data_IF_140687265306
#
_entry.id   IF_140687265306
#
_cell.length_a   1.000
_cell.length_b   1.000
_cell.length_c   1.000
_cell.angle_alpha   90.00
_cell.angle_beta   90.00
_cell.angle_gamma   90.00
#
_symmetry.space_group_name_H-M   'P 1'
#
loop_
_entity.id
_entity.type
_entity.pdbx_description
1 polymer ?
#
# COMPACT_ATOMS: atom_id res chain seq x y z
N UNK A 1 26.95 30.16 -15.63
CA UNK A 1 26.80 28.56 -16.35
C UNK A 1 25.98 28.51 -17.53
N UNK A 2 26.52 28.70 -18.78
CA UNK A 2 26.03 28.55 -20.18
C UNK A 2 25.86 26.88 -20.31
N UNK A 3 24.87 26.29 -20.16
CA UNK A 3 24.59 24.96 -20.61
C UNK A 3 25.04 24.58 -21.86
N UNK A 4 26.20 23.86 -22.29
CA UNK A 4 26.45 23.83 -23.66
C UNK A 4 25.14 23.24 -24.41
N UNK A 5 24.88 23.52 -25.15
CA UNK A 5 23.72 23.19 -26.47
C UNK A 5 24.59 22.01 -27.32
N UNK A 6 25.61 21.47 -26.96
CA UNK A 6 26.57 20.84 -27.87
C UNK A 6 26.11 19.19 -28.25
N UNK A 7 25.38 18.99 -27.67
CA UNK A 7 24.89 17.28 -27.14
C UNK A 7 23.37 17.07 -27.74
N UNK A 8 22.62 18.11 -28.06
CA UNK A 8 21.42 17.57 -28.82
C UNK A 8 21.66 17.18 -30.21
N UNK A 9 22.85 17.44 -31.20
CA UNK A 9 22.76 17.61 -32.66
C UNK A 9 23.31 16.14 -32.60
N UNK A 10 22.90 14.97 -32.03
CA UNK A 10 24.00 14.09 -32.59
C UNK A 10 22.40 13.04 -32.57
N UNK A 11 21.30 13.01 -32.79
CA UNK A 11 20.49 12.34 -33.09
C UNK A 11 19.93 12.92 -34.37
N UNK A 12 20.60 13.84 -34.73
CA UNK A 12 19.81 14.60 -36.05
C UNK A 12 20.86 14.72 -37.81
N UNK A 13 21.07 13.39 -38.07
CA UNK A 13 21.89 13.25 -39.27
C UNK A 13 21.79 11.92 -39.83
N UNK A 14 21.06 11.32 -40.71
CA UNK A 14 21.58 11.60 -42.54
C UNK A 14 20.29 11.64 -43.47
N UNK A 15 19.08 11.02 -42.99
CA UNK A 15 18.07 10.63 -44.38
C UNK A 15 16.71 10.77 -43.47
N UNK A 16 16.13 12.34 -44.29
CA UNK A 16 15.02 12.60 -43.59
C UNK A 16 13.99 11.53 -44.19
N UNK A 17 13.91 10.76 -44.07
CA UNK A 17 12.42 9.95 -44.08
C UNK A 17 11.66 9.27 -42.36
N UNK A 18 11.62 10.41 -41.70
CA UNK A 18 10.35 9.28 -40.72
C UNK A 18 9.95 8.72 -41.46
N UNK A 19 9.99 7.77 -41.15
CA UNK A 19 9.03 6.79 -41.33
C UNK A 19 7.71 6.41 -40.24
N UNK A 20 7.09 6.98 -40.40
CA UNK A 20 5.46 7.07 -39.69
C UNK A 20 5.30 5.50 -38.92
N UNK A 21 6.07 5.51 -37.64
CA UNK A 21 5.55 3.91 -37.65
C UNK A 21 4.23 3.80 -36.79
N UNK A 22 3.24 4.45 -37.66
CA UNK A 22 1.62 5.38 -37.20
C UNK A 22 1.16 3.53 -36.94
N UNK A 23 1.03 2.41 -37.88
CA UNK A 23 -0.36 1.76 -38.45
C UNK A 23 -0.07 0.55 -37.11
N UNK A 24 1.29 0.09 -36.59
CA UNK A 24 1.53 -0.77 -35.74
C UNK A 24 1.18 -0.12 -34.13
N UNK A 25 1.08 1.49 -34.26
CA UNK A 25 0.93 1.90 -32.66
C UNK A 25 -0.57 1.64 -32.55
N UNK A 26 -1.89 1.59 -33.54
CA UNK A 26 -3.44 2.02 -32.79
C UNK A 26 -3.51 0.37 -32.29
N UNK A 27 -3.37 -0.63 -32.96
CA UNK A 27 -3.28 -2.50 -31.95
C UNK A 27 -2.51 -2.26 -30.76
N UNK A 28 -1.42 -1.98 -30.75
CA UNK A 28 -0.88 -1.85 -29.67
C UNK A 28 -1.22 -0.83 -28.34
N UNK A 29 -1.69 0.19 -29.00
CA UNK A 29 -2.77 1.17 -28.21
C UNK A 29 -3.69 0.78 -27.47
N UNK A 30 -4.70 0.01 -28.17
CA UNK A 30 -5.84 -0.77 -28.37
C UNK A 30 -5.76 -1.50 -26.84
N UNK A 31 -4.36 -2.86 -27.21
CA UNK A 31 -4.22 -3.89 -26.71
C UNK A 31 -4.02 -3.50 -25.07
N UNK A 32 -2.92 -2.42 -24.76
CA UNK A 32 -2.78 -1.41 -23.90
C UNK A 32 -3.44 -1.00 -22.85
N UNK A 33 -4.57 -0.47 -23.63
CA UNK A 33 -6.04 0.00 -23.12
C UNK A 33 -6.36 -0.69 -22.19
N UNK A 34 -7.04 -2.01 -23.13
CA UNK A 34 -7.65 -2.83 -22.57
C UNK A 34 -7.50 -3.93 -21.03
N UNK A 35 -5.65 -3.96 -21.25
CA UNK A 35 -5.29 -4.70 -20.45
C UNK A 35 -5.05 -3.59 -18.75
N UNK A 36 -4.63 -2.34 -19.02
CA UNK A 36 -4.48 -1.43 -18.20
C UNK A 36 -6.02 -1.26 -17.32
N UNK A 37 -7.23 -1.29 -18.31
CA UNK A 37 -9.01 -1.56 -17.86
C UNK A 37 -9.15 -2.66 -17.05
N UNK A 38 -8.82 -3.28 -17.80
CA UNK A 38 -9.04 -4.42 -17.12
C UNK A 38 -8.14 -5.24 -15.44
N UNK A 39 -6.99 -4.68 -15.76
CA UNK A 39 -5.93 -4.26 -14.36
C UNK A 39 -6.41 -3.53 -13.27
N UNK A 40 -7.35 -2.42 -14.01
CA UNK A 40 -8.00 -1.38 -12.84
C UNK A 40 -9.37 -2.13 -12.33
N UNK A 41 -9.68 -2.84 -12.98
CA UNK A 41 -11.20 -3.33 -12.87
C UNK A 41 -10.83 -4.38 -11.77
N UNK A 42 -9.62 -5.42 -12.11
CA UNK A 42 -9.51 -6.28 -11.18
C UNK A 42 -9.00 -5.82 -9.61
N UNK A 43 -7.74 -4.75 -9.86
CA UNK A 43 -7.83 -4.25 -8.43
C UNK A 43 -9.08 -3.25 -7.63
N UNK A 44 -10.13 -3.10 -8.62
CA UNK A 44 -11.30 -2.39 -8.38
C UNK A 44 -12.13 -3.47 -7.70
N UNK A 45 -12.17 -4.34 -8.12
CA UNK A 45 -12.86 -5.88 -7.66
C UNK A 45 -11.94 -6.01 -6.42
N UNK A 46 -10.73 -6.66 -6.59
CA UNK A 46 -10.08 -7.08 -5.60
C UNK A 46 -9.32 -5.78 -3.88
N UNK A 47 -9.81 -4.62 -4.27
CA UNK A 47 -9.96 -3.43 -3.14
C UNK A 47 -11.67 -3.60 -2.54
N UNK A 48 -12.41 -3.87 -3.27
CA UNK A 48 -13.94 -3.89 -3.24
C UNK A 48 -14.07 -5.80 -2.59
N UNK A 49 -13.76 -6.55 -2.56
CA UNK A 49 -13.41 -7.91 -1.78
C UNK A 49 -12.57 -7.73 -0.74
N UNK A 50 -11.56 -7.21 -0.54
CA UNK A 50 -10.89 -6.81 0.43
C UNK A 50 -11.47 -5.91 1.03
N UNK A 51 -12.41 -5.13 1.02
CA UNK A 51 -12.71 -3.82 2.41
C UNK A 51 -14.07 -4.95 2.45
N UNK A 52 -14.68 -5.92 1.79
CA UNK A 52 -15.57 -6.45 2.10
C UNK A 52 -15.56 -7.84 3.26
N UNK A 53 -14.45 -8.28 3.08
CA UNK A 53 -14.33 -8.94 3.82
C UNK A 53 -13.56 -8.89 5.43
N UNK A 54 -12.51 -7.23 4.82
CA UNK A 54 -12.50 -6.77 6.22
C UNK A 54 -14.07 -6.14 7.09
N UNK A 55 -15.11 -5.78 6.70
CA UNK A 55 -16.41 -5.12 6.71
C UNK A 55 -17.42 -5.97 7.25
N UNK A 56 -17.64 -7.30 7.11
CA UNK A 56 -18.29 -8.29 7.36
C UNK A 56 -17.56 -9.69 7.83
N UNK A 57 -16.05 -9.40 8.23
CA UNK A 57 -15.35 -10.38 8.61
C UNK A 57 -15.39 -11.10 9.59
N UNK A 58 -16.20 -10.79 10.97
CA UNK A 58 -16.45 -10.31 12.35
C UNK A 58 -17.52 -11.69 12.87
N UNK A 59 -18.44 -12.06 11.60
CA UNK A 59 -19.68 -12.85 11.65
C UNK A 59 -19.42 -14.41 10.65
N UNK A 60 -18.29 -14.62 10.04
CA UNK A 60 -18.41 -15.57 8.69
C UNK A 60 -17.00 -16.44 8.97
N UNK A 61 -17.76 -17.74 9.04
CA UNK A 61 -16.53 -18.66 9.27
C UNK A 61 -15.75 -19.06 7.92
N UNK A 62 -16.07 -18.03 6.79
CA UNK A 62 -15.04 -18.02 5.33
C UNK A 62 -13.88 -17.16 5.94
N UNK A 63 -14.04 -16.47 6.65
CA UNK A 63 -12.33 -15.52 6.90
C UNK A 63 -11.50 -16.18 6.39
N UNK A 64 -11.13 -17.19 6.94
CA UNK A 64 -9.49 -17.70 6.97
C UNK A 64 -9.02 -18.37 5.41
N UNK A 65 -9.98 -18.64 4.93
CA UNK A 65 -10.22 -19.26 4.06
C UNK A 65 -10.31 -17.98 2.76
N UNK A 66 -11.42 -17.14 2.57
CA UNK A 66 -10.76 -15.92 1.68
C UNK A 66 -10.02 -15.07 2.00
N UNK A 67 -9.24 -14.67 3.39
CA UNK A 67 -8.46 -13.78 3.61
C UNK A 67 -6.46 -14.60 3.15
N UNK A 68 -6.97 -15.97 3.27
CA UNK A 68 -5.82 -17.03 2.36
C UNK A 68 -5.94 -16.78 0.90
N UNK A 69 -6.81 -17.02 -0.07
CA UNK A 69 -6.97 -16.98 -1.27
C UNK A 69 -6.68 -15.44 -1.99
N UNK A 70 -7.46 -14.47 -1.13
CA UNK A 70 -7.06 -12.67 -1.23
C UNK A 70 -5.80 -13.14 -1.58
N UNK A 71 -5.12 -12.90 -0.38
CA UNK A 71 -4.05 -12.84 0.00
C UNK A 71 -2.80 -13.71 -0.97
N UNK A 72 -2.83 -15.11 -1.41
CA UNK A 72 -2.17 -15.59 -2.23
C UNK A 72 -2.75 -15.44 -3.99
N UNK A 73 -4.02 -14.58 -3.96
CA UNK A 73 -4.11 -14.03 -5.26
C UNK A 73 -3.41 -13.19 -5.64
N UNK A 74 -3.24 -12.16 -4.79
CA UNK A 74 -2.59 -10.79 -4.43
C UNK A 74 -1.25 -10.75 -4.78
N UNK A 75 -0.50 -12.05 -4.21
CA UNK A 75 1.28 -12.31 -4.34
C UNK A 75 1.16 -13.01 -5.68
N UNK A 76 0.45 -13.89 -6.09
CA UNK A 76 0.55 -14.70 -7.12
C UNK A 76 0.43 -13.53 -8.63
N UNK A 77 -0.39 -12.58 -8.22
CA UNK A 77 -0.82 -11.51 -9.23
C UNK A 77 1.02 -10.56 -9.26
N UNK A 78 1.18 -9.93 -7.99
CA UNK A 78 2.41 -8.85 -7.77
C UNK A 78 3.28 -9.98 -8.39
N UNK A 79 3.40 -11.18 -8.01
CA UNK A 79 5.01 -11.87 -8.47
C UNK A 79 4.67 -11.74 -9.89
N UNK A 80 3.36 -12.35 -10.66
CA UNK A 80 3.25 -12.65 -11.77
C UNK A 80 4.22 -11.47 -12.68
N UNK A 81 3.24 -9.93 -12.21
CA UNK A 81 3.56 -8.83 -12.94
C UNK A 81 5.01 -8.30 -12.66
N UNK A 82 5.71 -8.34 -11.72
CA UNK A 82 7.13 -8.87 -11.30
C UNK A 82 7.75 -9.55 -12.34
N UNK A 83 7.61 -10.74 -13.07
CA UNK A 83 7.87 -11.93 -13.47
C UNK A 83 8.11 -11.20 -15.17
N UNK A 84 6.53 -10.80 -15.75
CA UNK A 84 6.21 -10.42 -16.82
C UNK A 84 6.83 -9.26 -17.62
N UNK A 85 6.72 -8.07 -15.88
CA UNK A 85 8.01 -7.03 -16.49
C UNK A 85 9.29 -7.21 -16.72
N UNK A 86 10.06 -7.92 -15.38
CA UNK A 86 11.21 -7.96 -15.82
C UNK A 86 11.90 -9.07 -16.98
N UNK A 87 11.13 -9.85 -17.59
CA UNK A 87 11.63 -11.45 -18.33
C UNK A 87 10.88 -11.64 -19.80
N UNK A 88 9.23 -11.22 -19.42
CA UNK A 88 8.75 -12.09 -20.94
C UNK A 88 8.28 -10.67 -21.75
N UNK A 89 8.13 -9.28 -21.13
CA UNK A 89 7.45 -8.33 -21.73
C UNK A 89 8.58 -6.51 -22.03
N UNK A 90 9.93 -7.34 -22.91
CA UNK A 90 10.48 -6.11 -22.95
C UNK A 90 9.79 -5.20 -23.21
N UNK A 91 8.53 -4.88 -23.70
CA UNK A 91 7.63 -3.45 -24.00
C UNK A 91 6.98 -3.03 -22.85
N UNK A 92 7.99 -2.22 -22.45
CA UNK A 92 7.79 -0.60 -21.49
C UNK A 92 6.42 -0.48 -21.23
N UNK A 93 5.27 -0.18 -21.77
CA UNK A 93 4.60 -0.48 -21.75
C UNK A 93 3.23 -0.87 -19.87
N UNK A 94 4.16 -2.45 -20.22
CA UNK A 94 3.72 -2.97 -18.70
C UNK A 94 3.99 -2.48 -17.19
N UNK A 95 5.40 -2.25 -17.52
CA UNK A 95 6.03 -1.78 -16.08
C UNK A 95 5.68 -0.99 -15.56
N UNK A 96 4.59 0.42 -16.21
CA UNK A 96 4.43 1.57 -15.04
C UNK A 96 3.37 1.59 -14.82
N UNK A 97 1.95 1.03 -15.51
CA UNK A 97 0.92 0.59 -14.78
C UNK A 97 0.72 -0.43 -14.11
N UNK A 98 2.04 -1.49 -13.76
CA UNK A 98 2.13 -2.65 -13.04
C UNK A 98 2.81 -1.10 -11.56
N UNK A 99 3.57 -0.83 -11.80
CA UNK A 99 4.39 0.04 -10.89
C UNK A 99 3.00 0.75 -9.84
N UNK A 100 2.64 1.64 -10.59
CA UNK A 100 1.19 2.34 -9.98
C UNK A 100 0.03 1.77 -9.29
N UNK A 101 0.04 0.55 -9.95
CA UNK A 101 -1.28 -0.67 -9.08
C UNK A 101 -0.88 -1.36 -7.64
N UNK A 102 0.51 -1.42 -7.96
CA UNK A 102 0.98 -2.09 -6.87
C UNK A 102 1.47 -0.69 -5.60
N UNK A 103 1.89 0.28 -5.77
CA UNK A 103 1.13 1.04 -4.39
C UNK A 103 -0.35 1.45 -4.10
N UNK A 104 -0.79 1.60 -4.92
CA UNK A 104 -2.81 1.66 -4.64
C UNK A 104 -2.52 0.41 -3.88
N UNK A 105 -2.16 -0.92 -4.06
CA UNK A 105 -2.29 -1.75 -3.06
C UNK A 105 -1.64 -1.68 -1.44
N UNK A 106 -0.50 -1.28 -1.89
CA UNK A 106 0.29 -1.07 -0.21
C UNK A 106 -0.33 -0.13 0.93
N UNK A 107 -1.41 1.10 -0.02
CA UNK A 107 -1.75 2.20 0.86
C UNK A 107 -3.03 2.18 0.90
N UNK A 108 -3.42 1.28 0.62
CA UNK A 108 -5.07 0.87 0.85
C UNK A 108 -4.60 -0.15 2.00
N UNK A 109 -4.18 -1.06 1.95
CA UNK A 109 -3.72 -2.08 2.77
C UNK A 109 -3.54 -1.28 4.49
N UNK A 110 -1.79 -0.19 4.19
CA UNK A 110 -2.30 0.63 5.05
C UNK A 110 -3.28 1.12 5.65
N UNK A 111 -3.45 1.71 4.84
CA UNK A 111 -5.01 2.40 5.09
C UNK A 111 -6.26 1.93 5.97
N UNK A 112 -6.39 0.36 5.45
CA UNK A 112 -7.05 -0.88 6.30
C UNK A 112 -6.54 -0.93 7.63
N UNK A 113 -5.47 -1.05 7.74
CA UNK A 113 -5.62 -1.18 8.87
C UNK A 113 -5.42 0.02 9.71
N UNK A 114 -5.19 0.80 9.70
CA UNK A 114 -5.08 1.93 10.57
C UNK A 114 -6.84 2.60 10.62
N UNK A 115 -7.60 2.38 9.83
CA UNK A 115 -8.82 2.75 9.82
C UNK A 115 -9.22 1.67 10.78
N UNK A 116 -9.35 0.29 11.31
CA UNK A 116 -9.16 -0.81 11.98
C UNK A 116 -9.30 -0.12 13.49
N UNK A 117 -7.71 0.56 13.56
CA UNK A 117 -7.49 1.39 15.35
C UNK A 117 -8.42 2.31 15.28
N UNK A 118 -9.12 2.98 14.35
CA UNK A 118 -9.92 3.94 14.82
C UNK A 118 -11.30 3.88 14.23
N UNK A 119 -11.66 2.57 14.29
CA UNK A 119 -12.84 1.64 14.83
C UNK A 119 -13.19 1.21 15.62
N UNK A 120 -11.66 0.97 16.35
CA UNK A 120 -12.09 0.04 18.05
C UNK A 120 -12.28 0.81 18.75
N UNK A 121 -13.63 -0.19 19.28
CA UNK A 121 -14.32 0.95 20.81
C UNK A 121 -13.82 1.17 21.77
N UNK A 122 -12.36 0.55 22.16
CA UNK A 122 -11.86 1.21 23.14
C UNK A 122 -10.66 2.32 23.09
N UNK A 123 -10.07 2.85 21.87
CA UNK A 123 -9.40 3.26 21.31
C UNK A 123 -9.94 4.62 21.03
N UNK A 124 -11.59 4.78 20.07
CA UNK A 124 -12.56 6.02 19.48
C UNK A 124 -12.64 6.86 20.14
N UNK A 125 -13.23 6.21 21.38
CA UNK A 125 -13.60 7.59 22.52
C UNK A 125 -12.65 8.42 22.71
N UNK A 126 -10.92 8.20 23.07
CA UNK A 126 -9.73 8.87 23.49
C UNK A 126 -9.82 9.66 21.76
N UNK A 127 -10.03 9.10 20.65
CA UNK A 127 -9.96 9.85 19.54
C UNK A 127 -10.40 11.34 18.91
N UNK A 128 -9.89 12.29 18.77
CA UNK A 128 -11.05 13.50 18.55
C UNK A 128 -11.67 13.20 17.22
N UNK A 129 -12.78 13.60 16.99
CA UNK A 129 -13.52 13.44 16.02
C UNK A 129 -13.18 13.78 14.13
N UNK A 130 -12.23 14.60 14.36
CA UNK A 130 -11.32 15.39 13.16
C UNK A 130 -10.78 14.30 12.86
N UNK A 131 -9.65 13.14 13.78
CA UNK A 131 -8.88 12.14 13.28
C UNK A 131 -9.52 11.33 12.36
N UNK A 132 -11.02 11.23 12.90
CA UNK A 132 -11.57 10.20 11.71
C UNK A 132 -12.28 10.29 10.56
N UNK A 133 -12.44 11.76 10.93
CA UNK A 133 -12.69 12.47 9.32
C UNK A 133 -11.55 12.19 8.37
N UNK A 134 -10.36 13.10 8.99
CA UNK A 134 -8.62 12.98 7.94
C UNK A 134 -8.60 11.55 7.60
N UNK A 135 -8.89 10.39 8.39
CA UNK A 135 -8.89 8.45 8.10
C UNK A 135 -9.84 8.70 6.72
N UNK A 136 -11.26 8.97 6.80
CA UNK A 136 -11.57 8.90 5.63
C UNK A 136 -10.94 9.81 4.24
N UNK A 137 -10.83 11.05 5.07
CA UNK A 137 -10.15 12.23 3.91
C UNK A 137 -9.21 11.39 3.15
N UNK A 138 -8.28 10.54 3.77
CA UNK A 138 -6.85 9.98 3.40
C UNK A 138 -7.15 8.62 2.60
N UNK A 139 -8.78 7.79 2.44
CA UNK A 139 -9.30 6.97 1.58
C UNK A 139 -8.92 7.48 0.49
N UNK A 140 -9.95 9.00 0.65
CA UNK A 140 -10.96 9.26 -0.64
C UNK A 140 -9.82 10.01 -1.82
N UNK A 141 -8.35 10.37 -0.63
CA UNK A 141 -6.95 10.91 -1.44
C UNK A 141 -6.16 9.95 -2.50
N UNK A 142 -6.41 8.81 -1.56
CA UNK A 142 -5.50 7.47 -2.14
C UNK A 142 -6.34 7.17 -3.44
N UNK A 143 -7.63 6.69 -3.04
CA UNK A 143 -8.36 6.42 -4.56
C UNK A 143 -8.48 7.63 -5.92
N UNK A 144 -8.80 8.74 -5.08
CA UNK A 144 -8.60 10.29 -5.92
C UNK A 144 -7.13 10.29 -6.70
N UNK A 145 -6.00 10.87 -6.38
CA UNK A 145 -4.61 10.18 -6.55
C UNK A 145 -3.88 9.41 -7.34
N UNK A 146 -4.75 8.41 -6.99
CA UNK A 146 -4.32 7.00 -7.91
C UNK A 146 -5.39 6.82 -9.27
N UNK A 147 -6.21 6.78 -9.05
CA UNK A 147 -7.06 7.24 -10.46
C UNK A 147 -7.05 8.33 -11.03
N UNK A 148 -6.64 9.16 -10.63
CA UNK A 148 -6.22 10.53 -11.28
C UNK A 148 -4.80 10.22 -12.31
N UNK A 149 -3.99 9.71 -11.57
CA UNK A 149 -2.92 9.07 -12.18
C UNK A 149 -2.81 8.09 -12.81
N UNK A 150 -3.85 7.00 -12.63
CA UNK A 150 -4.14 6.66 -13.97
C UNK A 150 -4.36 6.56 -15.22
N UNK A 151 -5.51 7.91 -15.05
CA UNK A 151 -5.83 8.69 -16.39
C UNK A 151 -5.21 9.86 -17.15
N UNK A 152 -4.15 10.33 -16.16
CA UNK A 152 -3.14 11.21 -16.50
C UNK A 152 -2.30 10.74 -17.04
N UNK A 153 -1.60 9.71 -16.94
CA UNK A 153 -0.29 9.28 -16.78
C UNK A 153 -0.46 7.79 -17.91
N UNK A 154 -1.69 6.92 -17.72
CA UNK A 154 -2.07 6.27 -18.68
C UNK A 154 -1.81 6.54 -20.39
N UNK A 155 -2.22 7.54 -20.53
CA UNK A 155 -2.36 8.40 -22.20
C UNK A 155 -0.99 8.18 -22.67
N UNK A 156 -0.08 9.44 -21.98
CA UNK A 156 1.04 9.89 -22.46
C UNK A 156 2.19 8.70 -22.29
N UNK A 157 1.83 7.29 -21.27
CA UNK A 157 2.75 6.45 -20.69
C UNK A 157 2.14 5.28 -22.61
N UNK A 158 1.28 5.53 -23.01
CA UNK A 158 0.67 4.43 -24.04
C UNK A 158 0.89 5.06 -25.33
N UNK A 159 1.56 6.36 -25.54
CA UNK A 159 2.36 7.09 -26.70
C UNK A 159 3.44 7.59 -26.05
N UNK A 160 4.48 7.48 -25.28
CA UNK A 160 5.67 7.88 -25.09
C UNK A 160 6.29 7.95 -26.42
N UNK A 161 6.69 9.44 -26.59
CA UNK A 161 7.76 9.81 -27.45
C UNK A 161 9.11 9.54 -27.18
N UNK A 162 9.04 8.04 -27.61
CA UNK A 162 10.73 6.86 -27.70
C UNK A 162 11.40 7.72 -28.62
N UNK A 163 12.21 8.60 -28.13
CA UNK A 163 13.96 9.05 -28.87
C UNK A 163 14.65 7.71 -28.77
N UNK A 164 14.68 7.40 -29.91
CA UNK A 164 15.47 5.86 -29.70
C UNK A 164 16.78 6.71 -31.08
N UNK A 165 17.64 6.85 -30.23
CA UNK A 165 19.05 6.89 -30.20
C UNK A 165 19.94 5.79 -30.26
N UNK A 166 19.87 5.14 -31.77
CA UNK A 166 21.09 3.82 -32.18
C UNK A 166 20.98 3.71 -33.69
N UNK A 167 21.60 2.83 -33.92
CA UNK A 167 22.14 2.59 -35.11
C UNK A 167 21.15 1.53 -35.26
N UNK A 168 20.72 1.08 -36.94
CA UNK A 168 19.74 -0.07 -36.93
C UNK A 168 20.88 -0.89 -37.52
N UNK A 169 20.42 -1.89 -36.94
CA UNK A 169 21.42 -3.11 -37.10
C UNK A 169 20.88 -3.86 -38.37
N UNK A 170 21.10 -4.91 -39.59
CA UNK A 170 21.12 -5.44 -40.83
C UNK A 170 20.10 -6.34 -40.28
N UNK A 171 19.61 -6.86 -38.98
CA UNK A 171 18.49 -7.81 -38.90
C UNK A 171 17.05 -7.08 -38.39
N UNK A 172 17.04 -5.55 -39.33
CA UNK A 172 15.64 -4.78 -38.51
C UNK A 172 16.24 -4.40 -36.44
N UNK A 173 17.04 -5.04 -35.91
CA UNK A 173 16.99 -4.78 -34.33
C UNK A 173 17.56 -2.99 -34.38
N UNK A 174 17.47 -2.09 -34.04
CA UNK A 174 17.61 -0.83 -33.39
C UNK A 174 18.71 -1.37 -32.23
N UNK A 175 20.25 -1.17 -32.42
CA UNK A 175 21.17 -1.17 -30.80
C UNK A 175 21.78 0.32 -30.27
N UNK A 176 20.25 1.06 -29.68
CA UNK A 176 20.03 2.32 -29.38
C UNK A 176 19.46 2.38 -28.04
N UNK A 177 20.16 3.13 -27.28
CA UNK A 177 19.82 4.00 -25.72
C UNK A 177 18.71 4.53 -25.77
N UNK A 178 17.35 4.18 -25.10
CA UNK A 178 16.16 4.91 -25.48
C UNK A 178 15.89 5.89 -24.21
N UNK A 179 16.08 6.93 -24.58
CA UNK A 179 15.50 7.92 -23.15
C UNK A 179 13.94 8.49 -23.42
N UNK A 180 13.61 8.73 -22.53
CA UNK A 180 12.32 8.78 -22.00
C UNK A 180 12.19 10.46 -22.04
N UNK A 181 11.07 10.99 -22.91
CA UNK A 181 10.79 12.99 -22.39
C UNK A 181 9.69 12.33 -22.10
N UNK A 182 9.99 12.84 -20.48
CA UNK A 182 9.14 12.70 -19.42
C UNK A 182 8.38 14.26 -19.03
N UNK A 183 7.02 14.22 -19.38
CA UNK A 183 6.55 15.83 -19.05
C UNK A 183 6.57 15.81 -17.69
N UNK A 184 7.63 16.80 -17.12
CA UNK A 184 8.51 16.95 -16.10
C UNK A 184 6.76 16.81 -15.03
N UNK A 185 6.12 17.53 -15.52
CA UNK A 185 4.69 18.36 -14.75
C UNK A 185 4.19 16.82 -14.16
N UNK A 186 4.21 15.99 -14.93
CA UNK A 186 3.22 14.15 -14.55
C UNK A 186 4.32 13.61 -13.11
N UNK A 187 5.74 13.71 -13.20
CA UNK A 187 6.60 13.33 -12.55
C UNK A 187 6.41 14.28 -11.12
N UNK A 188 6.13 15.62 -11.23
CA UNK A 188 6.13 16.49 -10.10
C UNK A 188 4.65 15.87 -9.71
N UNK A 189 3.73 15.82 -10.52
CA UNK A 189 2.76 15.38 -9.77
C UNK A 189 2.33 14.34 -9.18
N UNK A 190 3.27 13.48 -9.59
CA UNK A 190 3.08 12.16 -8.59
C UNK A 190 3.71 12.06 -7.51
N UNK A 191 5.21 12.32 -7.43
CA UNK A 191 5.86 12.95 -6.11
C UNK A 191 5.51 13.49 -5.59
N UNK A 192 4.34 14.65 -5.71
CA UNK A 192 3.60 15.89 -4.77
C UNK A 192 2.61 14.89 -3.54
N UNK A 193 1.98 14.05 -4.64
CA UNK A 193 0.70 13.37 -4.48
C UNK A 193 1.56 12.02 -3.36
N UNK A 194 2.48 11.52 -4.19
CA UNK A 194 3.33 10.64 -3.10
C UNK A 194 3.13 10.79 -1.69
N UNK A 195 4.11 11.83 -1.50
CA UNK A 195 4.60 12.33 -0.23
C UNK A 195 3.73 12.83 0.73
N UNK A 196 2.69 13.83 0.17
CA UNK A 196 1.42 13.82 0.63
C UNK A 196 0.91 12.79 1.00
N UNK A 197 0.13 11.65 0.34
CA UNK A 197 -0.55 10.41 0.80
C UNK A 197 0.74 9.38 1.95
N UNK A 198 1.66 9.27 1.73
CA UNK A 198 2.45 8.77 2.86
C UNK A 198 2.63 9.77 3.77
N UNK A 199 2.69 10.97 4.01
CA UNK A 199 2.71 12.08 4.99
C UNK A 199 1.53 11.96 5.98
N UNK A 200 -0.04 11.75 5.39
CA UNK A 200 -1.02 11.73 5.87
C UNK A 200 -0.95 9.97 6.70
N UNK A 201 -0.50 9.05 5.90
CA UNK A 201 -0.64 8.08 6.73
C UNK A 201 0.32 7.93 7.87
N UNK A 202 1.01 8.35 6.96
CA UNK A 202 2.44 8.14 8.97
C UNK A 202 2.21 8.83 9.63
N UNK A 203 1.51 10.21 9.76
CA UNK A 203 0.81 11.14 10.51
C UNK A 203 -0.47 9.94 11.37
N UNK A 204 -1.52 9.37 10.62
CA UNK A 204 -2.43 9.07 11.05
C UNK A 204 -2.22 7.66 11.88
N UNK A 205 -0.93 7.16 12.18
CA UNK A 205 -0.15 5.95 12.62
C UNK A 205 0.70 6.70 13.99
N UNK A 206 1.58 7.74 13.80
CA UNK A 206 2.20 8.47 14.71
C UNK A 206 1.35 8.73 16.07
N UNK A 207 -0.22 9.30 15.56
CA UNK A 207 -0.58 10.06 16.59
C UNK A 207 -1.46 9.46 17.61
N UNK A 208 -1.75 7.86 16.98
CA UNK A 208 -2.41 7.75 18.03
C UNK A 208 -1.13 6.45 19.26
N UNK A 209 -0.10 6.53 18.69
CA UNK A 209 1.20 6.06 19.25
C UNK A 209 1.42 7.04 20.62
N UNK A 210 1.43 8.49 20.50
CA UNK A 210 1.59 9.74 21.02
C UNK A 210 0.81 9.68 21.98
N UNK A 211 -0.92 9.35 21.60
CA UNK A 211 -1.58 9.74 22.56
C UNK A 211 -2.09 8.14 23.50
N UNK A 212 -1.72 7.12 23.05
CA UNK A 212 -1.39 5.96 23.66
C UNK A 212 -1.05 6.14 25.74
N UNK A 213 -0.15 6.60 25.82
CA UNK A 213 0.55 6.87 27.02
C UNK A 213 -0.19 7.24 28.18
N UNK A 214 -0.90 8.63 27.73
CA UNK A 214 -1.34 9.57 28.78
C UNK A 214 -2.88 9.06 29.06
N UNK A 215 -3.75 8.30 28.77
CA UNK A 215 -5.25 8.26 28.84
C UNK A 215 -5.58 6.58 28.81
N UNK A 216 -4.83 5.52 29.07
CA UNK A 216 -5.38 4.47 28.94
C UNK A 216 -4.73 3.81 29.92
N UNK A 217 -5.20 3.97 31.45
CA UNK A 217 -4.31 3.27 32.92
C UNK A 217 -5.51 2.44 33.43
N UNK A 218 -7.00 2.30 32.75
CA UNK A 218 -7.63 1.84 33.93
C UNK A 218 -8.71 0.48 33.36
N UNK A 219 -8.17 0.24 32.18
CA UNK A 219 -9.60 -0.93 31.87
C UNK A 219 -8.87 -2.46 31.19
N UNK A 220 -7.84 -2.39 30.59
CA UNK A 220 -7.19 -4.02 30.70
C UNK A 220 -5.64 -4.03 30.26
N UNK A 221 -4.86 -4.01 30.92
CA UNK A 221 -3.18 -4.12 31.11
C UNK A 221 -2.94 -5.21 29.97
N UNK A 222 -3.60 -6.19 29.61
CA UNK A 222 -3.21 -7.28 29.06
C UNK A 222 -3.16 -6.75 27.18
N UNK A 223 -4.82 -6.92 27.16
CA UNK A 223 -5.32 -6.29 25.70
C UNK A 223 -4.79 -5.00 25.05
N UNK A 224 -4.13 -3.99 25.87
CA UNK A 224 -3.74 -2.71 25.48
C UNK A 224 -2.14 -3.10 25.15
N UNK A 225 -1.63 -3.70 25.52
CA UNK A 225 -0.27 -3.95 25.37
C UNK A 225 0.01 -4.84 23.98
N UNK A 226 -1.06 -6.11 24.08
CA UNK A 226 -1.19 -6.48 22.52
C UNK A 226 -1.64 -5.52 21.73
N UNK A 227 -2.77 -4.41 21.23
CA UNK A 227 -2.92 -3.32 20.67
C UNK A 227 -2.01 -2.38 20.45
N UNK A 228 -0.94 -1.86 21.31
CA UNK A 228 -0.03 -0.69 21.19
C UNK A 228 1.28 -1.58 20.46
N UNK A 229 1.35 -3.10 20.61
CA UNK A 229 2.66 -3.63 20.02
C UNK A 229 2.40 -3.91 18.79
N UNK A 230 0.67 -4.55 18.26
CA UNK A 230 0.34 -4.05 16.92
C UNK A 230 0.75 -2.42 16.23
N UNK A 231 0.11 -1.87 16.96
CA UNK A 231 0.24 -0.20 16.18
C UNK A 231 1.62 0.15 16.19
N UNK A 232 2.73 -0.33 17.31
CA UNK A 232 4.12 -0.16 16.73
C UNK A 232 4.42 -0.84 15.63
N UNK A 233 4.12 -2.35 15.64
CA UNK A 233 4.74 -2.74 14.35
C UNK A 233 4.23 -2.06 12.80
N UNK A 234 2.43 -1.41 13.26
CA UNK A 234 2.29 -1.03 11.78
C UNK A 234 3.05 0.91 11.40
N UNK A 235 3.50 1.03 12.82
CA UNK A 235 3.90 2.51 12.18
C UNK A 235 5.58 2.36 11.81
N UNK A 236 6.39 1.22 12.52
CA UNK A 236 7.67 0.59 12.06
C UNK A 236 7.06 0.69 10.32
N UNK A 237 6.26 -0.40 10.07
CA UNK A 237 6.24 -0.78 8.80
C UNK A 237 6.03 0.31 7.31
N UNK A 238 4.83 1.68 8.17
CA UNK A 238 4.33 2.52 7.43
C UNK A 238 5.97 3.36 7.62
N UNK A 239 6.60 3.44 8.07
CA UNK A 239 7.88 4.28 8.24
C UNK A 239 8.88 3.55 7.08
N UNK A 240 9.34 2.51 7.00
CA UNK A 240 9.79 1.90 6.18
C UNK A 240 9.57 1.78 4.65
N UNK A 241 8.42 1.98 4.52
CA UNK A 241 7.67 2.04 3.04
C UNK A 241 7.65 3.44 2.73
N UNK A 242 7.31 4.77 3.31
CA UNK A 242 8.04 6.10 3.45
C UNK A 242 9.61 6.05 3.29
N UNK A 243 10.34 5.30 3.25
CA UNK A 243 11.85 5.62 3.58
C UNK A 243 12.56 4.91 2.33
N UNK A 244 11.57 3.88 1.57
CA UNK A 244 12.31 2.93 0.26
C UNK A 244 11.75 3.89 -0.40
N UNK A 245 9.99 4.54 -0.29
CA UNK A 245 9.48 4.85 -1.75
C UNK A 245 10.36 6.27 -1.76
N UNK A 246 10.82 6.89 -0.96
CA UNK A 246 11.01 8.56 -0.85
C UNK A 246 12.40 7.60 -1.48
N UNK A 247 13.12 6.99 -1.06
CA UNK A 247 14.85 6.93 -1.59
C UNK A 247 14.79 6.15 -3.40
N UNK A 248 13.39 5.27 -3.20
CA UNK A 248 13.65 5.57 -5.29
C UNK A 248 12.89 6.49 -5.68
N UNK A 249 12.17 7.71 -5.43
CA UNK A 249 11.65 8.70 -6.13
C UNK A 249 13.54 9.25 -5.77
N UNK A 250 14.13 9.70 -4.81
CA UNK A 250 15.00 10.23 -5.00
C UNK A 250 16.27 9.41 -6.51
N UNK A 251 16.18 8.41 -6.15
CA UNK A 251 17.18 7.74 -7.11
C UNK A 251 16.41 7.94 -8.84
N UNK A 252 15.37 8.06 -8.83
CA UNK A 252 14.78 8.54 -9.98
C UNK A 252 15.09 10.00 -10.18
N UNK A 253 15.16 10.61 -9.92
CA UNK A 253 15.41 12.06 -9.75
C UNK A 253 16.93 12.16 -10.39
N UNK A 254 17.86 11.15 -9.54
CA UNK A 254 18.76 11.56 -10.11
C UNK A 254 19.41 11.19 -10.73
N UNK A 255 18.68 9.59 -11.32
CA UNK A 255 19.23 9.05 -12.34
C UNK A 255 18.89 8.90 -13.81
N UNK A 256 17.36 9.39 -13.82
CA UNK A 256 16.63 9.75 -14.92
C UNK A 256 16.96 10.04 -16.46
N UNK A 257 17.50 11.21 -15.96
CA UNK A 257 18.97 12.20 -17.34
C UNK A 257 19.63 11.30 -17.90
N UNK A 258 20.29 10.71 -17.00
CA UNK A 258 21.70 9.85 -16.74
C UNK A 258 21.77 8.32 -16.70
N UNK A 259 20.89 7.66 -16.76
CA UNK A 259 20.79 6.03 -16.88
C UNK A 259 19.46 5.71 -17.92
N UNK A 260 19.92 4.47 -18.48
CA UNK A 260 18.65 3.75 -19.62
C UNK A 260 17.56 3.81 -18.67
N UNK A 261 16.10 3.91 -19.27
CA UNK A 261 15.16 3.80 -17.90
C UNK A 261 14.33 2.32 -17.78
N UNK A 262 15.64 1.39 -18.30
CA UNK A 262 15.05 -0.19 -17.68
C UNK A 262 16.06 -0.01 -16.21
N UNK A 263 17.21 1.25 -16.48
CA UNK A 263 17.63 0.53 -14.86
C UNK A 263 17.03 1.62 -14.16
N UNK A 264 16.74 2.89 -14.55
CA UNK A 264 15.70 3.38 -13.34
C UNK A 264 14.11 2.54 -12.82
N UNK A 265 13.31 2.10 -14.00
CA UNK A 265 12.01 1.44 -13.82
C UNK A 265 12.59 -0.23 -12.81
N UNK A 266 13.99 -0.33 -12.68
CA UNK A 266 14.43 -1.70 -11.74
C UNK A 266 14.56 -1.22 -10.72
N UNK A 267 14.65 0.22 -10.28
CA UNK A 267 14.46 0.81 -9.14
C UNK A 267 13.15 0.83 -8.26
N UNK A 268 12.16 0.78 -9.19
CA UNK A 268 10.78 0.80 -8.64
C UNK A 268 10.27 -0.66 -8.33
N UNK A 269 10.58 -1.57 -9.51
CA UNK A 269 10.57 -3.11 -8.99
C UNK A 269 10.86 -3.39 -7.54
N UNK A 270 12.25 -3.13 -7.14
CA UNK A 270 13.01 -3.34 -5.94
C UNK A 270 12.52 -3.19 -4.53
N UNK A 271 11.80 -1.52 -5.10
CA UNK A 271 11.15 -0.76 -3.99
C UNK A 271 9.46 -1.28 -3.75
N UNK A 272 9.13 -1.65 -4.84
CA UNK A 272 7.97 -2.40 -4.71
C UNK A 272 8.09 -3.65 -3.74
N UNK A 273 8.73 -4.52 -4.39
CA UNK A 273 9.20 -6.07 -3.65
C UNK A 273 9.38 -5.61 -2.36
N UNK A 274 10.21 -4.68 -1.45
CA UNK A 274 10.86 -4.39 -0.33
C UNK A 274 9.36 -3.90 0.32
N UNK A 275 9.16 -3.27 -0.24
CA UNK A 275 7.44 -2.84 0.34
C UNK A 275 6.39 -3.97 0.59
N UNK A 276 6.49 -4.78 -0.18
CA UNK A 276 5.21 -5.85 -0.31
C UNK A 276 5.78 -7.19 0.77
N UNK A 277 7.18 -7.43 1.21
CA UNK A 277 8.23 -7.46 2.02
C UNK A 277 8.10 -7.39 3.13
N UNK A 278 7.70 -5.94 3.24
CA UNK A 278 7.68 -5.17 4.96
C UNK A 278 6.51 -5.54 4.84
N UNK A 279 5.82 -5.37 3.90
CA UNK A 279 3.90 -5.97 4.87
C UNK A 279 3.69 -7.46 4.88
N UNK A 280 4.38 -8.45 4.52
CA UNK A 280 4.25 -9.86 4.91
C UNK A 280 5.09 -9.49 6.25
N UNK A 281 5.87 -9.61 6.15
CA UNK A 281 6.87 -9.84 7.83
C UNK A 281 6.17 -8.90 8.68
N UNK A 282 5.23 -8.19 8.66
CA UNK A 282 4.67 -7.50 9.46
C UNK A 282 3.23 -8.02 10.48
N UNK A 283 2.64 -9.31 9.90
CA UNK A 283 1.88 -10.25 10.48
C UNK A 283 2.63 -10.74 11.54
N UNK A 284 1.85 -11.21 12.64
CA UNK A 284 2.76 -12.44 13.54
C UNK A 284 2.05 -13.98 13.06
N UNK A 285 1.54 -14.26 12.10
CA UNK A 285 1.24 -15.24 11.07
C UNK A 285 1.98 -15.05 9.83
N UNK A 286 2.94 -14.29 9.40
CA UNK A 286 3.66 -14.06 8.07
C UNK A 286 4.59 -15.54 7.66
N UNK A 287 4.89 -16.54 8.79
CA UNK A 287 5.46 -17.97 8.40
C UNK A 287 4.87 -18.69 7.47
N UNK A 288 3.18 -18.65 7.89
CA UNK A 288 2.09 -19.41 7.83
C UNK A 288 1.08 -18.86 5.87
N UNK A 289 1.84 -17.30 6.28
CA UNK A 289 1.34 -16.74 4.81
C UNK A 289 2.13 -16.55 3.65
N UNK A 290 3.43 -17.22 3.48
CA UNK A 290 4.36 -17.61 2.83
C UNK A 290 4.66 -19.17 3.02
N UNK A 291 3.99 -19.66 3.80
CA UNK A 291 4.25 -21.57 3.64
C UNK A 291 3.07 -22.01 4.49
N UNK A 292 1.68 -22.10 3.54
CA UNK A 292 0.96 -22.30 3.90
C UNK A 292 0.38 -23.80 4.70
N UNK A 293 1.29 -24.76 3.64
CA UNK A 293 1.82 -25.96 4.34
C UNK A 293 2.52 -26.72 5.60
N UNK A 294 2.94 -25.62 6.01
CA UNK A 294 3.91 -25.74 7.38
C UNK A 294 3.43 -25.68 8.21
N UNK A 295 1.86 -25.26 8.65
CA UNK A 295 1.13 -25.41 10.06
C UNK A 295 -0.01 -26.19 10.25
N UNK A 296 0.38 -26.60 11.48
CA UNK A 296 -1.22 -27.42 11.78
C UNK A 296 -2.14 -26.04 11.94
N UNK A 297 -3.25 -25.72 11.18
CA UNK A 297 -4.06 -24.49 11.48
C UNK A 297 -4.87 -24.47 12.30
N UNK A 298 -5.51 -25.66 12.85
CA UNK A 298 -6.17 -26.14 13.88
C UNK A 298 -5.52 -25.42 15.39
N UNK A 299 -4.05 -25.85 15.59
CA UNK A 299 -3.66 -26.04 16.82
C UNK A 299 -3.49 -23.96 17.45
N UNK A 300 -3.34 -23.54 16.62
CA UNK A 300 -2.74 -22.15 16.67
C UNK A 300 -4.09 -21.45 16.78
N UNK A 301 -5.29 -22.00 15.90
CA UNK A 301 -6.51 -20.97 15.81
C UNK A 301 -7.59 -21.43 17.04
N UNK A 302 -7.18 -22.93 17.74
CA UNK A 302 -7.42 -23.44 19.34
C UNK A 302 -7.08 -22.55 20.11
N UNK A 303 -5.57 -21.99 19.60
CA UNK A 303 -4.86 -21.61 21.52
C UNK A 303 -5.33 -19.69 20.66
N UNK A 304 -5.71 -19.36 19.94
CA UNK A 304 -6.16 -17.81 19.49
C UNK A 304 -7.50 -17.62 20.44
N UNK A 305 -8.12 -19.12 19.44
CA UNK A 305 -9.44 -18.66 20.10
C UNK A 305 -9.62 -19.25 21.47
N UNK A 306 -9.57 -20.35 22.38
CA UNK A 306 -8.70 -20.29 23.86
C UNK A 306 -8.49 -19.19 24.53
N UNK A 307 -7.31 -17.88 24.06
CA UNK A 307 -6.76 -17.05 24.61
C UNK A 307 -7.94 -16.05 24.48
N UNK A 308 -8.93 -16.12 23.66
CA UNK A 308 -9.93 -14.95 23.22
C UNK A 308 -11.22 -15.04 24.45
N UNK A 309 -11.49 -16.42 24.56
CA UNK A 309 -12.26 -17.01 25.70
C UNK A 309 -11.44 -17.04 26.98
N UNK A 310 -10.80 -16.99 27.33
CA UNK A 310 -10.40 -16.92 28.75
C UNK A 310 -10.14 -15.48 28.69
N UNK A 311 -9.52 -14.31 27.74
CA UNK A 311 -9.94 -12.88 27.55
C UNK A 311 -11.69 -12.57 28.31
N UNK A 312 -12.13 -12.98 27.61
CA UNK A 312 -13.68 -12.60 27.99
C UNK A 312 -13.99 -13.31 28.89
N UNK A 313 -13.82 -14.00 29.36
CA UNK A 313 -13.75 -14.91 30.91
C UNK A 313 -13.31 -13.80 32.08
N UNK A 314 -12.19 -13.33 31.80
CA UNK A 314 -11.93 -12.42 32.56
C UNK A 314 -12.54 -11.53 32.54
N UNK A 315 -12.57 -10.76 31.71
CA UNK A 315 -13.61 -9.57 31.24
C UNK A 315 -14.77 -9.41 32.26
N UNK A 316 -15.96 -10.15 31.82
CA UNK A 316 -16.55 -10.71 32.59
C UNK A 316 -16.48 -10.79 33.88
N UNK A 317 -15.29 -11.76 34.41
CA UNK A 317 -14.72 -11.62 35.83
C UNK A 317 -14.48 -10.30 36.63
N UNK A 318 -14.53 -9.28 35.80
CA UNK A 318 -13.78 -8.17 36.08
C UNK A 318 -14.91 -7.05 36.18
N UNK A 319 -15.88 -7.22 35.18
CA UNK A 319 -17.28 -6.16 35.68
C UNK A 319 -18.17 -6.82 36.49
N UNK A 320 -17.98 -8.24 37.01
CA UNK A 320 -19.17 -8.91 38.11
C UNK A 320 -18.28 -7.91 39.07
N UNK A 321 -16.54 -8.54 39.37
CA UNK A 321 -16.36 -7.40 40.82
C UNK A 321 -16.54 -5.82 41.05
N UNK A 322 -16.35 -5.30 39.64
CA UNK A 322 -16.74 -3.91 39.64
C UNK A 322 -17.78 -3.73 40.20
N UNK A 323 -19.45 -3.80 39.67
CA UNK A 323 -20.54 -3.95 40.14
C UNK A 323 -21.09 -4.55 41.63
N UNK A 324 -20.06 -5.08 42.14
CA UNK A 324 -20.00 -5.46 43.46
C UNK A 324 -19.40 -4.42 44.36
N UNK A 325 -18.21 -3.84 43.78
CA UNK A 325 -17.70 -2.46 44.52
C UNK A 325 -18.58 -1.57 44.73
N UNK A 326 -19.01 -1.50 43.22
CA UNK A 326 -19.73 -0.14 43.38
C UNK A 326 -21.23 -0.55 43.87
N UNK A 327 -21.96 -1.33 44.40
CA UNK A 327 -22.65 -1.53 45.17
C UNK A 327 -22.67 -1.57 46.90
N UNK A 328 -21.10 -2.41 47.30
CA UNK A 328 -21.21 -2.07 48.53
C UNK A 328 -20.67 -0.67 48.87
N UNK A 329 -19.65 -0.10 47.82
CA UNK A 329 -19.49 1.54 48.10
C UNK A 329 -21.01 2.35 48.85
N UNK A 330 -22.00 2.17 47.82
CA UNK A 330 -23.66 2.25 47.65
C UNK A 330 -23.86 2.41 48.85
N UNK A 331 -23.50 0.66 49.75
CA UNK A 331 -24.23 0.61 50.83
C UNK A 331 -23.24 1.23 52.61
N UNK A 332 -22.12 1.39 52.03
CA UNK A 332 -21.31 2.27 53.14
C UNK A 332 -21.68 3.29 53.11
N UNK A 333 -22.51 4.09 51.90
CA UNK A 333 -22.37 5.42 51.50
C UNK A 333 -23.67 5.76 52.77
N UNK A 334 -24.87 4.74 52.34
CA UNK A 334 -25.80 5.01 53.04
C UNK A 334 -26.39 4.96 54.66
N UNK A 335 -25.45 4.09 54.66
CA UNK A 335 -25.04 3.74 56.05
C UNK A 335 -24.56 4.51 57.06
N UNK A 336 -23.16 5.23 56.48
CA UNK A 336 -22.75 6.50 56.46
C UNK A 336 -23.53 8.14 57.23
N UNK A 337 -25.03 8.28 56.04
CA UNK A 337 -25.71 8.93 55.96
C UNK A 337 -27.13 8.77 57.15
N UNK A 338 -26.75 7.50 57.78
CA UNK A 338 -27.56 7.47 58.61
C UNK A 338 -27.65 7.47 60.56
N UNK A 339 -25.73 7.22 60.19
CA UNK A 339 -25.64 7.92 61.37
C UNK A 339 -25.01 8.76 61.79
N UNK A 340 -24.76 9.95 60.76
CA UNK A 340 -24.39 11.56 60.99
C UNK A 340 -25.55 12.08 60.30
#
# INVERSE_FOLDING_TARGET
MEKNDSEDQRCWDQDGNFTDFRDHKVEQLVSGNIAGVSLTIAIYLFCALSVYSFRFGEFSPFKPKLRRVSFALLLLVSFLDIILCSFILPRRLASNVIFITTFYFIYLFLWLRQNKFYQDPILSDNFPKWSRKLNKFTLAAIIFVVTASNITVAPHFFDPKVIICGIKKQNGFYDGICFQDDDEWSLWLGLVSMVFIQSLLLFLFLYPLKLHPKHISATNPLQQEGMYRLLRRCTILATCCTVTDLSCILFYIFFQDTKPIIFVNNGYVIDALANLTCCIFCHSTWKRMIFPWMGNPDAEIRNYTTSKLRRASQAEFFQHVRRHSEALFNISGIVLNVYF
#
